data_IF_931782881772
#
_entry.id   IF_931782881772
#
_cell.length_a   1.000
_cell.length_b   1.000
_cell.length_c   1.000
_cell.angle_alpha   90.00
_cell.angle_beta   90.00
_cell.angle_gamma   90.00
#
_symmetry.space_group_name_H-M   'P 1'
#
loop_
_entity.id
_entity.type
_entity.pdbx_description
1 polymer ?
#
# COMPACT_ATOMS: atom_id res chain seq x y z
N UNK A 1 -31.47 5.55 -36.70
CA UNK A 1 -31.33 3.97 -36.41
C UNK A 1 -30.00 3.55 -35.72
N UNK A 2 -30.68 3.15 -34.46
CA UNK A 2 -29.20 2.83 -33.54
C UNK A 2 -28.50 1.47 -34.10
N UNK A 3 -27.88 1.37 -34.62
CA UNK A 3 -27.00 -0.34 -34.96
C UNK A 3 -27.03 -1.11 -33.19
N UNK A 4 -27.43 -2.39 -32.96
CA UNK A 4 -27.74 -2.60 -31.61
C UNK A 4 -26.26 -3.45 -32.05
N UNK A 5 -25.70 -2.90 -31.13
CA UNK A 5 -24.13 -3.85 -31.08
C UNK A 5 -24.59 -4.82 -30.50
N UNK A 6 -24.46 -6.58 -31.12
CA UNK A 6 -24.68 -7.41 -30.53
C UNK A 6 -22.95 -7.81 -30.29
N UNK A 7 -22.30 -7.06 -29.35
CA UNK A 7 -20.94 -7.21 -29.04
C UNK A 7 -20.65 -7.26 -27.51
N UNK A 8 -20.58 -8.70 -26.66
CA UNK A 8 -20.10 -9.06 -25.62
C UNK A 8 -18.64 -7.93 -25.30
N UNK A 9 -18.96 -7.04 -24.49
CA UNK A 9 -18.15 -5.89 -24.47
C UNK A 9 -16.78 -6.66 -23.87
N UNK A 10 -15.47 -5.69 -23.74
CA UNK A 10 -15.59 -4.25 -22.88
C UNK A 10 -15.79 -3.20 -23.87
N UNK A 11 -16.55 -2.03 -23.47
CA UNK A 11 -16.53 -0.88 -24.05
C UNK A 11 -15.40 0.41 -23.67
N UNK A 12 -15.43 1.39 -24.46
CA UNK A 12 -14.31 2.26 -23.70
C UNK A 12 -15.59 3.37 -23.01
N UNK A 13 -14.89 3.64 -21.78
CA UNK A 13 -15.33 5.40 -21.02
C UNK A 13 -15.66 5.80 -22.01
N UNK A 14 -16.76 6.83 -22.24
CA UNK A 14 -16.99 8.19 -22.68
C UNK A 14 -16.45 9.24 -21.89
N UNK A 15 -15.87 9.11 -21.19
CA UNK A 15 -15.61 10.11 -19.79
C UNK A 15 -13.97 10.21 -19.54
N UNK A 16 -12.97 11.13 -19.07
CA UNK A 16 -12.13 11.31 -19.10
C UNK A 16 -11.98 10.98 -17.88
N UNK A 17 -11.08 9.94 -17.63
CA UNK A 17 -10.01 9.41 -16.85
C UNK A 17 -8.62 9.70 -16.33
N UNK A 18 -8.08 9.75 -15.20
CA UNK A 18 -6.77 10.18 -14.55
C UNK A 18 -5.68 9.82 -15.99
N UNK A 19 -5.24 10.52 -15.97
CA UNK A 19 -3.54 9.93 -17.01
C UNK A 19 -4.17 10.17 -18.73
N UNK A 20 -5.42 10.99 -19.04
CA UNK A 20 -5.52 11.45 -20.09
C UNK A 20 -5.77 10.31 -21.13
N UNK A 21 -5.84 10.58 -22.69
CA UNK A 21 -5.90 9.46 -23.55
C UNK A 21 -4.29 9.26 -23.41
N UNK A 22 -3.45 7.77 -23.51
CA UNK A 22 -2.25 7.59 -23.41
C UNK A 22 -1.84 7.76 -25.02
N UNK A 23 -0.59 8.34 -25.26
CA UNK A 23 0.44 8.81 -26.37
C UNK A 23 1.66 7.64 -26.25
N UNK A 24 1.64 7.10 -27.39
CA UNK A 24 2.98 5.92 -27.27
C UNK A 24 4.67 6.69 -27.26
N UNK A 25 4.34 7.83 -27.70
CA UNK A 25 5.70 8.34 -27.81
C UNK A 25 6.34 9.29 -26.10
N UNK A 26 5.06 9.29 -25.62
CA UNK A 26 5.41 9.93 -24.13
C UNK A 26 5.41 8.89 -22.99
N UNK A 27 4.28 8.27 -23.04
CA UNK A 27 3.86 7.53 -21.76
C UNK A 27 4.60 5.96 -21.76
N UNK A 28 5.18 5.14 -22.93
CA UNK A 28 5.81 4.09 -23.35
C UNK A 28 6.71 4.26 -22.29
N UNK A 29 7.82 4.97 -23.21
CA UNK A 29 9.30 5.96 -22.37
C UNK A 29 8.81 6.12 -20.50
N UNK A 30 8.18 6.50 -20.08
CA UNK A 30 7.75 7.38 -18.61
C UNK A 30 7.59 5.50 -17.85
N UNK A 31 6.60 4.55 -19.00
CA UNK A 31 6.47 3.52 -17.69
C UNK A 31 7.46 2.60 -17.89
N UNK A 32 8.38 2.52 -19.05
CA UNK A 32 9.33 1.92 -18.99
C UNK A 32 10.08 1.97 -17.69
N UNK A 33 10.42 3.55 -17.66
CA UNK A 33 11.84 3.50 -16.63
C UNK A 33 10.48 3.22 -15.45
N UNK A 34 10.03 3.67 -15.18
CA UNK A 34 9.15 2.77 -13.51
C UNK A 34 9.39 1.73 -13.65
N UNK A 35 8.80 1.08 -14.79
CA UNK A 35 8.93 -0.90 -14.67
C UNK A 35 10.40 -1.15 -14.10
N UNK A 36 11.55 -0.38 -14.83
CA UNK A 36 13.03 -0.91 -14.48
C UNK A 36 12.98 -0.43 -13.01
N UNK A 37 12.60 1.00 -12.67
CA UNK A 37 12.70 1.03 -11.14
C UNK A 37 12.22 0.32 -10.06
N UNK A 38 11.06 -0.25 -10.52
CA UNK A 38 10.44 -1.38 -9.88
C UNK A 38 10.94 -2.91 -9.84
N UNK A 39 11.66 -3.12 -10.81
CA UNK A 39 12.57 -4.30 -10.73
C UNK A 39 13.65 -4.27 -9.62
N UNK A 40 14.27 -3.51 -10.01
CA UNK A 40 15.44 -2.72 -9.06
C UNK A 40 14.68 -3.00 -7.60
N UNK A 41 13.56 -2.31 -7.36
CA UNK A 41 12.91 -2.26 -5.79
C UNK A 41 12.52 -3.60 -5.42
N UNK A 42 12.41 -4.44 -6.28
CA UNK A 42 12.36 -5.87 -6.19
C UNK A 42 12.98 -6.87 -6.25
N UNK A 43 14.13 -6.60 -6.82
CA UNK A 43 15.55 -6.71 -6.34
C UNK A 43 16.16 -6.72 -4.98
N UNK A 44 16.34 -5.80 -4.47
CA UNK A 44 16.39 -5.18 -3.30
C UNK A 44 15.61 -5.65 -2.33
N UNK A 45 14.48 -5.43 -2.21
CA UNK A 45 13.72 -6.27 -1.30
C UNK A 45 14.01 -7.19 -0.86
N UNK A 46 13.82 -8.56 -2.10
CA UNK A 46 14.44 -9.65 -2.18
C UNK A 46 15.54 -10.08 -1.17
N UNK A 47 16.47 -9.05 -1.91
CA UNK A 47 17.99 -9.56 -1.18
C UNK A 47 17.85 -9.61 0.09
N UNK A 48 17.47 -8.46 0.64
CA UNK A 48 16.74 -7.58 2.18
C UNK A 48 16.31 -9.10 2.27
N UNK A 49 15.15 -9.60 2.05
CA UNK A 49 14.54 -10.83 2.57
C UNK A 49 15.38 -12.17 2.46
N UNK A 50 15.92 -12.36 2.01
CA UNK A 50 17.26 -13.43 1.51
C UNK A 50 18.77 -13.33 2.27
N UNK A 51 19.03 -12.19 2.32
CA UNK A 51 20.08 -11.94 3.85
C UNK A 51 19.49 -12.14 4.86
N UNK A 52 18.20 -12.00 5.20
CA UNK A 52 17.78 -11.51 6.93
C UNK A 52 17.44 -12.90 7.12
N UNK A 53 16.83 -13.99 6.08
CA UNK A 53 16.41 -15.11 6.63
C UNK A 53 17.44 -16.11 6.62
N UNK A 54 18.70 -15.69 5.80
CA UNK A 54 19.95 -16.66 6.29
C UNK A 54 20.44 -16.65 7.36
N UNK A 55 20.74 -15.30 8.26
CA UNK A 55 20.32 -14.59 9.44
C UNK A 55 19.99 -15.59 10.66
N UNK A 56 18.44 -16.32 10.05
CA UNK A 56 17.23 -16.25 11.06
C UNK A 56 16.31 -15.24 11.43
N UNK A 57 16.45 -14.23 10.62
CA UNK A 57 15.67 -12.98 11.12
C UNK A 57 14.73 -12.85 9.66
N UNK A 58 13.42 -13.48 9.93
CA UNK A 58 12.36 -13.50 9.41
C UNK A 58 11.26 -12.45 9.36
N UNK A 59 11.64 -11.56 8.44
CA UNK A 59 11.08 -9.84 8.61
C UNK A 59 10.25 -9.94 6.87
N UNK A 60 8.74 -10.68 7.49
CA UNK A 60 8.17 -10.88 6.30
C UNK A 60 7.19 -9.71 5.66
N UNK A 61 7.95 -8.52 6.11
CA UNK A 61 6.86 -7.30 4.91
C UNK A 61 7.90 -6.44 4.02
N UNK A 62 9.29 -7.05 4.03
CA UNK A 62 10.05 -7.32 2.54
C UNK A 62 9.24 -7.70 1.48
N UNK A 63 9.09 -9.36 1.89
CA UNK A 63 8.21 -9.71 1.16
C UNK A 63 7.51 -9.08 0.96
N UNK A 64 6.30 -8.88 1.55
CA UNK A 64 5.53 -7.96 0.92
C UNK A 64 5.76 -6.76 0.32
N UNK A 65 6.83 -6.13 0.31
CA UNK A 65 7.15 -4.64 -0.15
C UNK A 65 7.44 -5.53 -2.01
N UNK A 66 8.90 -6.63 -1.74
CA UNK A 66 8.61 -7.34 -2.62
C UNK A 66 7.27 -7.70 -4.10
N UNK A 67 6.46 -8.02 -3.07
CA UNK A 67 5.11 -8.52 -3.85
C UNK A 67 4.10 -7.36 -4.46
N UNK A 68 4.56 -6.18 -4.07
CA UNK A 68 4.42 -4.74 -4.23
C UNK A 68 4.90 -4.34 -5.40
N UNK A 69 6.25 -4.76 -5.49
CA UNK A 69 7.02 -4.19 -6.66
C UNK A 69 6.51 -5.16 -7.85
N UNK A 70 6.56 -6.03 -7.41
CA UNK A 70 5.97 -7.43 -8.28
C UNK A 70 4.82 -7.31 -9.03
N UNK A 71 3.90 -6.33 -8.56
CA UNK A 71 2.35 -5.81 -8.80
C UNK A 71 2.56 -5.17 -9.78
N UNK A 72 3.72 -4.12 -9.42
CA UNK A 72 3.96 -2.87 -10.25
C UNK A 72 4.18 -2.91 -11.80
N UNK A 73 5.33 -4.24 -11.64
CA UNK A 73 6.28 -4.34 -12.46
C UNK A 73 5.10 -5.20 -13.40
N UNK A 74 4.24 -6.09 -12.94
CA UNK A 74 2.85 -6.41 -13.90
C UNK A 74 2.09 -5.10 -14.64
N UNK A 75 1.83 -4.47 -13.49
CA UNK A 75 0.74 -3.22 -13.96
C UNK A 75 1.67 -2.42 -15.03
N UNK A 76 3.08 -2.07 -14.86
CA UNK A 76 3.84 -1.41 -16.01
C UNK A 76 4.04 -2.28 -17.27
N UNK A 77 4.27 -3.42 -17.41
CA UNK A 77 3.86 -4.44 -18.21
C UNK A 77 2.60 -4.24 -19.30
N UNK A 78 1.56 -4.52 -18.41
CA UNK A 78 -0.09 -4.27 -18.93
C UNK A 78 -0.31 -3.07 -19.60
N UNK A 79 0.30 -2.22 -18.89
CA UNK A 79 0.25 -0.91 -19.32
C UNK A 79 0.68 -0.31 -20.63
N UNK A 80 1.66 -0.93 -20.46
CA UNK A 80 3.02 -0.48 -21.70
C UNK A 80 2.06 -1.42 -23.24
N UNK A 81 1.43 -2.80 -23.20
CA UNK A 81 0.72 -2.95 -23.80
C UNK A 81 -0.17 -2.70 -24.29
N UNK A 82 -1.18 -1.91 -23.24
CA UNK A 82 -1.86 -1.61 -23.53
C UNK A 82 -2.37 -0.12 -24.33
N UNK A 83 -1.25 0.53 -24.35
CA UNK A 83 -0.95 2.09 -25.04
C UNK A 83 -0.32 1.08 -26.48
N UNK A 84 0.45 0.37 -26.42
CA UNK A 84 1.33 -0.42 -27.69
C UNK A 84 -0.38 -0.72 -28.54
N UNK A 85 -1.04 -1.48 -28.11
CA UNK A 85 -2.47 -2.23 -28.61
C UNK A 85 -3.67 -1.82 -28.25
N UNK A 86 -4.29 -0.17 -28.64
CA UNK A 86 -5.26 0.64 -28.07
C UNK A 86 -6.36 0.01 -28.31
N UNK A 87 -6.41 -1.17 -29.50
CA UNK A 87 -7.61 -1.87 -29.59
C UNK A 87 -8.15 -2.81 -28.47
N UNK A 88 -7.32 -2.93 -28.01
CA UNK A 88 -7.66 -4.06 -26.88
C UNK A 88 -7.82 -3.46 -25.66
N UNK A 89 -9.31 -3.39 -25.27
CA UNK A 89 -9.68 -2.46 -24.21
C UNK A 89 -9.38 -3.16 -23.14
N UNK A 90 -9.25 -4.82 -23.28
CA UNK A 90 -9.10 -5.63 -21.99
C UNK A 90 -7.72 -5.29 -21.52
N UNK A 91 -6.52 -4.88 -22.04
CA UNK A 91 -5.28 -4.71 -21.73
C UNK A 91 -5.66 -3.14 -20.93
N UNK A 92 -5.87 -1.99 -21.49
CA UNK A 92 -6.59 -0.79 -20.39
C UNK A 92 -7.10 -1.13 -19.35
N UNK A 93 -8.49 -2.05 -19.16
CA UNK A 93 -8.81 -2.43 -17.90
C UNK A 93 -7.94 -3.08 -16.76
N UNK A 94 -7.41 -4.28 -17.03
CA UNK A 94 -6.41 -4.82 -16.73
C UNK A 94 -5.34 -4.02 -15.62
N UNK A 95 -4.81 -3.25 -17.11
CA UNK A 95 -3.77 -2.08 -16.07
C UNK A 95 -4.25 -1.28 -15.02
N UNK A 96 -5.86 -0.84 -15.48
CA UNK A 96 -6.39 0.12 -14.49
C UNK A 96 -6.96 -0.60 -13.12
N UNK A 97 -7.02 -1.62 -13.35
CA UNK A 97 -7.17 -2.61 -12.08
C UNK A 97 -5.94 -2.61 -11.37
N UNK A 98 -5.29 -3.09 -11.96
CA UNK A 98 -3.53 -2.86 -11.29
C UNK A 98 -3.05 -1.68 -10.39
N UNK A 99 -3.29 -0.79 -11.14
CA UNK A 99 -3.37 0.83 -10.88
C UNK A 99 -3.42 1.02 -9.50
N UNK A 100 -4.96 0.96 -9.53
CA UNK A 100 -5.78 1.06 -8.32
C UNK A 100 -5.63 0.23 -6.99
N UNK A 101 -5.27 -1.44 -7.49
CA UNK A 101 -5.62 -1.91 -6.30
C UNK A 101 -4.23 -2.13 -5.73
N UNK A 102 -2.63 -2.31 -6.71
CA UNK A 102 -1.76 -2.32 -6.11
C UNK A 102 -1.07 -2.00 -4.87
N UNK A 103 -1.19 -0.33 -4.59
CA UNK A 103 -1.05 0.37 -3.35
C UNK A 103 -1.51 -0.04 -1.75
N UNK A 104 -2.75 -0.83 -2.13
CA UNK A 104 -3.63 -1.57 -1.03
C UNK A 104 -2.46 -2.40 -0.14
N UNK A 105 -1.53 -3.40 -0.94
CA UNK A 105 -0.87 -3.54 -0.01
C UNK A 105 -0.20 -3.18 1.03
N UNK A 106 0.72 -1.63 0.30
CA UNK A 106 1.38 -0.62 1.48
C UNK A 106 0.65 0.00 2.72
N UNK A 107 -0.80 0.33 2.25
CA UNK A 107 -1.97 0.44 3.44
C UNK A 107 -1.94 -0.82 4.58
N UNK A 108 -1.83 -1.88 4.28
CA UNK A 108 -1.77 -2.84 4.76
C UNK A 108 -0.40 -3.13 5.97
N UNK A 109 0.62 -2.90 5.23
CA UNK A 109 2.05 -2.56 6.14
C UNK A 109 1.92 -1.45 6.92
N UNK A 110 1.58 -0.64 6.74
CA UNK A 110 1.66 0.80 7.38
C UNK A 110 0.40 0.93 8.79
N UNK A 111 -0.60 0.23 8.34
CA UNK A 111 -1.46 -0.62 9.33
C UNK A 111 -1.26 -1.53 10.79
N UNK A 112 -0.34 -2.76 10.27
CA UNK A 112 0.56 -3.37 10.62
C UNK A 112 1.46 -2.90 11.83
N UNK A 113 2.11 -1.65 10.96
CA UNK A 113 3.32 -1.05 11.60
C UNK A 113 2.65 -0.18 12.67
N UNK A 114 1.44 0.72 12.49
CA UNK A 114 1.05 1.47 13.15
C UNK A 114 0.19 0.37 14.56
N UNK A 115 -0.12 -0.49 14.31
CA UNK A 115 -0.74 -1.48 15.80
C UNK A 115 0.24 -1.80 16.34
N UNK A 116 1.60 -2.00 15.75
CA UNK A 116 3.27 -2.55 16.36
C UNK A 116 3.55 -1.68 17.09
N UNK A 117 3.08 0.11 16.58
CA UNK A 117 3.86 0.92 17.38
C UNK A 117 3.02 1.57 18.69
N UNK A 118 1.52 1.29 18.48
CA UNK A 118 0.52 1.63 19.15
C UNK A 118 0.44 0.57 20.64
N UNK A 119 0.92 -0.66 20.66
CA UNK A 119 1.01 -1.67 21.47
C UNK A 119 2.39 -1.33 22.16
N UNK A 120 3.12 -0.94 21.38
CA UNK A 120 4.71 -0.54 22.43
C UNK A 120 4.63 0.37 22.99
N UNK A 121 3.50 1.70 23.27
CA UNK A 121 3.18 2.97 23.59
C UNK A 121 2.81 2.37 24.78
N UNK A 122 1.15 1.62 24.51
CA UNK A 122 0.00 1.59 25.78
C UNK A 122 -0.10 0.00 26.02
N UNK A 123 -0.66 -0.53 26.80
CA UNK A 123 -0.96 -2.01 27.04
C UNK A 123 -2.41 -1.95 26.54
N UNK A 124 -3.25 -0.94 25.88
CA UNK A 124 -4.43 -0.42 25.36
C UNK A 124 -4.54 -1.26 23.98
N UNK A 125 -2.69 -1.12 23.45
CA UNK A 125 -2.85 -2.21 21.95
C UNK A 125 -2.94 -3.55 22.00
N UNK A 126 -2.90 -3.65 22.84
CA UNK A 126 -3.05 -5.33 23.58
C UNK A 126 -4.66 -5.66 23.65
N UNK A 127 -5.79 -4.36 23.73
CA UNK A 127 -7.02 -5.20 24.30
C UNK A 127 -7.83 -5.85 23.26
N UNK A 128 -8.21 -7.02 23.44
CA UNK A 128 -9.36 -7.62 22.60
C UNK A 128 -10.05 -7.00 21.52
N UNK A 129 -10.36 -5.89 21.56
CA UNK A 129 -11.34 -5.02 21.35
C UNK A 129 -10.23 -4.72 20.07
N UNK A 130 -9.44 -4.17 20.48
CA UNK A 130 -8.82 -3.25 19.72
C UNK A 130 -7.61 -4.48 18.26
N UNK A 131 -7.53 -5.87 18.86
CA UNK A 131 -7.09 -6.76 17.88
C UNK A 131 -8.63 -7.05 17.02
N UNK A 132 -10.04 -7.58 17.61
CA UNK A 132 -11.15 -7.79 16.71
C UNK A 132 -11.02 -6.37 15.53
N UNK A 133 -10.86 -4.88 16.13
CA UNK A 133 -11.12 -3.88 15.05
C UNK A 133 -10.13 -3.89 13.81
N UNK A 134 -8.68 -4.54 14.63
CA UNK A 134 -8.04 -4.80 13.39
C UNK A 134 -8.64 -5.76 12.00
N UNK A 135 -8.62 -6.60 12.58
CA UNK A 135 -8.97 -8.10 12.11
C UNK A 135 -10.37 -7.41 10.83
N UNK A 136 -11.12 -6.93 11.53
CA UNK A 136 -12.56 -6.03 10.98
C UNK A 136 -12.05 -5.16 9.78
N UNK A 137 -10.80 -4.35 10.17
CA UNK A 137 -10.05 -3.48 9.06
C UNK A 137 -10.07 -4.17 8.03
N UNK A 138 -8.73 -5.03 8.35
CA UNK A 138 -8.33 -5.82 7.09
C UNK A 138 -8.95 -6.80 6.11
N UNK A 139 -10.16 -7.39 6.95
CA UNK A 139 -11.79 -7.75 6.00
C UNK A 139 -11.96 -7.15 5.27
N UNK A 140 -12.47 -5.65 5.77
CA UNK A 140 -12.89 -4.99 4.85
C UNK A 140 -12.46 -4.30 3.70
N UNK A 141 -10.87 -3.84 3.79
CA UNK A 141 -10.04 -4.12 2.99
C UNK A 141 -10.42 -4.64 1.88
N UNK A 142 -9.98 -6.24 2.26
CA UNK A 142 -10.06 -7.14 0.86
C UNK A 142 -11.53 -7.25 0.24
N UNK A 143 -12.91 -6.80 1.24
CA UNK A 143 -14.02 -7.06 0.79
C UNK A 143 -14.43 -5.88 -0.07
N UNK A 144 -13.61 -4.76 0.12
CA UNK A 144 -14.12 -3.44 -0.66
C UNK A 144 -12.87 -3.49 -1.90
N UNK A 145 -11.85 -3.94 -1.70
CA UNK A 145 -11.06 -4.64 -2.59
C UNK A 145 -11.74 -5.12 -3.94
N UNK A 146 -12.33 -6.33 -3.65
CA UNK A 146 -13.83 -6.96 -4.67
C UNK A 146 -14.51 -6.36 -5.24
N UNK A 147 -15.44 -5.50 -4.61
CA UNK A 147 -16.45 -4.66 -4.58
C UNK A 147 -16.21 -4.01 -5.57
N UNK A 148 -15.15 -3.11 -5.59
CA UNK A 148 -14.13 -2.21 -6.73
C UNK A 148 -13.93 -3.10 -7.45
N UNK A 149 -13.12 -3.83 -7.78
CA UNK A 149 -12.69 -4.81 -8.64
C UNK A 149 -13.93 -4.90 -9.85
N UNK A 150 -15.50 -5.58 -8.58
CA UNK A 150 -16.39 -5.96 -9.33
C UNK A 150 -16.81 -5.31 -10.21
N UNK A 151 -16.97 -3.85 -9.55
CA UNK A 151 -18.00 -2.49 -10.62
C UNK A 151 -17.29 -2.14 -11.51
N UNK A 152 -15.84 -1.79 -11.23
CA UNK A 152 -15.34 -1.58 -12.38
C UNK A 152 -15.05 -2.43 -13.74
N UNK A 153 -14.99 -3.91 -13.60
CA UNK A 153 -15.12 -4.45 -14.72
C UNK A 153 -16.59 -4.66 -15.28
N UNK A 154 -17.71 -4.60 -14.48
CA UNK A 154 -19.10 -4.73 -14.86
C UNK A 154 -19.24 -3.37 -15.44
N UNK A 155 -19.02 -2.10 -14.73
CA UNK A 155 -18.80 -0.70 -15.69
C UNK A 155 -18.38 -0.94 -17.54
N UNK A 156 -17.70 -2.04 -17.76
CA UNK A 156 -17.11 -1.80 -18.90
C UNK A 156 -18.49 -2.83 -19.91
N UNK A 157 -18.88 -3.84 -18.89
CA UNK A 157 -19.68 -4.50 -19.56
C UNK A 157 -21.27 -4.25 -19.32
N UNK A 158 -20.97 -3.43 -19.10
CA UNK A 158 -22.92 -2.82 -18.97
C UNK A 158 -22.77 -1.77 -19.68
N UNK A 159 -24.07 -1.96 -20.97
CA UNK A 159 -24.65 -0.47 -21.32
C UNK A 159 -26.29 -0.14 -19.91
N UNK A 160 -26.33 -0.36 -19.44
CA UNK A 160 -27.19 0.12 -18.77
C UNK A 160 -27.15 1.42 -17.75
N UNK A 161 -27.76 2.77 -17.96
CA UNK A 161 -26.96 3.55 -16.87
C UNK A 161 -27.28 3.67 -15.39
N UNK A 162 -28.52 2.87 -14.86
CA UNK A 162 -28.80 2.21 -13.50
C UNK A 162 -27.61 1.21 -13.28
N UNK A 163 -27.36 0.48 -13.65
CA UNK A 163 -26.46 -1.06 -13.59
C UNK A 163 -24.79 0.51 -13.33
N UNK A 164 -24.54 1.29 -14.58
CA UNK A 164 -23.11 1.94 -14.12
C UNK A 164 -23.29 3.33 -13.14
N UNK A 165 -24.47 3.55 -12.45
CA UNK A 165 -24.71 4.40 -11.14
C UNK A 165 -24.47 3.91 -10.23
N UNK A 166 -24.73 2.48 -10.09
CA UNK A 166 -24.09 1.42 -8.81
C UNK A 166 -23.02 1.81 -8.96
N UNK A 167 -22.41 1.07 -10.04
CA UNK A 167 -21.11 0.65 -9.80
C UNK A 167 -19.69 2.20 -9.68
N UNK A 168 -20.25 3.13 -10.41
CA UNK A 168 -19.70 4.29 -9.92
C UNK A 168 -19.90 5.12 -8.46
N UNK A 169 -21.10 4.62 -7.84
CA UNK A 169 -21.50 4.91 -6.31
C UNK A 169 -20.64 3.75 -5.46
N UNK A 170 -20.19 2.26 -6.12
CA UNK A 170 -19.70 1.80 -4.97
C UNK A 170 -17.64 1.93 -5.95
N UNK A 171 -17.54 2.66 -6.53
CA UNK A 171 -16.31 2.89 -6.90
C UNK A 171 -16.05 3.86 -6.28
N UNK A 172 -16.40 5.28 -5.59
CA UNK A 172 -16.70 6.17 -4.91
C UNK A 172 -16.51 6.06 -3.50
N UNK A 173 -17.50 5.13 -3.16
CA UNK A 173 -16.67 4.66 -1.43
C UNK A 173 -15.59 3.76 -1.40
N UNK A 174 -15.25 2.99 -2.31
CA UNK A 174 -14.18 2.20 -2.20
C UNK A 174 -12.53 3.02 -2.25
N UNK A 175 -12.99 4.08 -3.58
CA UNK A 175 -11.68 4.53 -3.33
C UNK A 175 -11.45 5.95 -1.95
N UNK A 176 -12.76 6.40 -1.59
CA UNK A 176 -13.05 7.27 -0.14
C UNK A 176 -12.59 6.36 1.05
N UNK A 177 -12.94 5.21 0.95
CA UNK A 177 -12.49 4.26 1.73
C UNK A 177 -11.09 3.94 1.83
N UNK A 178 -10.30 3.48 1.42
CA UNK A 178 -8.98 3.65 0.61
C UNK A 178 -8.15 4.88 1.16
N UNK A 179 -8.52 6.09 0.88
CA UNK A 179 -8.13 7.04 1.25
C UNK A 179 -8.49 7.14 3.29
N UNK A 180 -9.48 6.87 3.19
CA UNK A 180 -9.20 7.02 5.33
C UNK A 180 -8.64 6.00 5.67
N UNK A 181 -8.68 4.69 4.90
CA UNK A 181 -7.82 3.55 5.89
C UNK A 181 -6.25 4.00 5.32
N UNK A 182 -5.55 5.12 4.37
CA UNK A 182 -4.28 5.53 4.42
C UNK A 182 -3.88 6.39 5.53
N UNK A 183 -4.84 7.30 6.38
CA UNK A 183 -4.61 8.35 6.62
C UNK A 183 -4.49 7.43 8.66
N UNK A 184 -4.97 6.61 8.50
CA UNK A 184 -5.60 5.52 9.92
C UNK A 184 -3.77 5.39 10.50
N UNK A 185 -2.88 4.74 9.55
CA UNK A 185 -1.63 4.82 10.51
C UNK A 185 -1.16 6.17 11.10
N UNK A 186 -1.82 7.41 10.24
CA UNK A 186 -0.86 8.74 10.82
C UNK A 186 -1.83 9.06 12.33
N UNK A 187 -3.15 8.83 12.24
CA UNK A 187 -3.94 9.31 13.54
C UNK A 187 -3.47 8.57 14.88
N UNK A 188 -3.39 6.88 14.49
CA UNK A 188 -2.57 5.83 15.38
C UNK A 188 -1.43 6.41 15.99
N UNK A 189 -0.33 6.55 15.05
CA UNK A 189 0.40 7.08 15.96
C UNK A 189 0.23 8.32 16.40
N UNK A 190 -0.29 9.58 15.96
CA UNK A 190 -0.56 10.84 16.76
C UNK A 190 -1.13 10.14 18.02
N UNK A 191 -2.29 9.26 18.12
CA UNK A 191 -2.68 8.88 19.61
C UNK A 191 -1.75 7.56 20.17
N UNK A 192 -1.11 7.45 19.95
CA UNK A 192 -0.02 6.78 20.64
C UNK A 192 0.75 7.38 21.29
N UNK A 193 1.67 8.51 20.66
CA UNK A 193 2.64 9.46 21.34
C UNK A 193 1.63 10.00 22.15
N UNK A 194 0.22 10.96 22.37
CA UNK A 194 -0.07 11.69 23.10
C UNK A 194 -0.95 11.13 24.30
N UNK A 195 -1.38 9.62 24.11
CA UNK A 195 -1.33 9.09 25.19
C UNK A 195 -0.16 8.08 26.21
N UNK A 196 0.94 8.15 25.56
CA UNK A 196 2.44 7.89 26.41
C UNK A 196 2.81 9.04 27.02
N UNK A 197 2.21 9.89 26.32
CA UNK A 197 3.12 11.41 26.68
C UNK A 197 1.99 11.87 27.94
N UNK A 198 1.00 11.50 28.26
CA UNK A 198 -0.21 11.63 29.21
C UNK A 198 -0.09 10.51 30.94
N UNK A 199 0.17 9.48 29.93
CA UNK A 199 0.25 8.57 31.19
C UNK A 199 1.67 8.36 31.70
N UNK A 200 2.68 9.00 31.39
CA UNK A 200 4.18 8.97 31.92
C UNK A 200 4.89 7.61 31.91
N UNK A 201 4.18 6.99 30.92
CA UNK A 201 4.93 5.41 30.75
C UNK A 201 6.22 5.29 29.77
N UNK A 202 6.87 4.18 30.05
CA UNK A 202 7.86 3.67 29.19
C UNK A 202 7.84 2.96 27.84
N UNK A 203 8.27 3.47 26.88
CA UNK A 203 8.34 3.06 25.75
C UNK A 203 8.46 1.59 25.51
N UNK A 204 7.83 1.10 25.03
CA UNK A 204 8.69 -0.75 24.91
C UNK A 204 9.56 -0.74 23.77
N UNK A 205 11.09 -0.73 23.77
CA UNK A 205 11.80 -0.72 22.67
C UNK A 205 11.56 -2.02 21.70
N UNK A 206 11.97 -2.12 20.53
CA UNK A 206 11.55 -3.28 19.89
C UNK A 206 12.57 -2.69 18.53
N UNK A 207 12.99 -3.87 17.90
CA UNK A 207 13.74 -3.60 16.94
C UNK A 207 15.07 -2.62 17.02
N UNK A 208 15.96 -2.49 15.86
CA UNK A 208 17.35 -1.93 16.16
C UNK A 208 16.96 -0.17 15.94
N UNK A 209 17.84 0.40 16.70
CA UNK A 209 18.08 2.02 16.46
C UNK A 209 16.81 2.74 17.42
N UNK A 210 17.07 4.42 16.91
CA UNK A 210 15.58 5.10 17.94
C UNK A 210 14.22 4.99 17.72
N UNK A 211 13.53 5.12 18.95
CA UNK A 211 12.05 4.85 18.25
C UNK A 211 11.77 6.10 17.50
N UNK A 212 12.03 7.20 18.18
CA UNK A 212 11.94 8.54 17.21
C UNK A 212 11.83 7.65 15.39
N UNK A 213 12.75 7.59 15.22
CA UNK A 213 13.26 7.41 13.11
C UNK A 213 11.79 6.08 13.36
N UNK A 214 11.68 5.15 13.75
CA UNK A 214 10.48 4.11 13.57
C UNK A 214 9.16 5.38 13.04
N UNK A 215 8.65 6.03 14.09
CA UNK A 215 7.83 6.92 14.25
C UNK A 215 7.91 7.69 12.29
N UNK A 216 8.91 8.51 12.42
CA UNK A 216 8.83 9.44 11.58
C UNK A 216 9.39 8.57 9.93
N UNK A 217 9.43 7.23 9.83
CA UNK A 217 9.72 6.72 9.00
C UNK A 217 8.19 6.42 8.46
N UNK A 218 7.44 5.61 9.14
CA UNK A 218 6.11 5.24 9.76
C UNK A 218 5.20 6.83 8.86
N UNK A 219 5.75 8.11 9.55
CA UNK A 219 4.21 9.32 9.06
C UNK A 219 4.99 9.25 7.83
N UNK A 220 6.26 9.27 7.19
CA UNK A 220 6.54 9.96 6.14
C UNK A 220 6.07 8.87 5.31
N UNK A 221 6.29 8.13 5.50
CA UNK A 221 5.75 6.95 4.30
C UNK A 221 4.07 6.91 4.78
N UNK A 222 3.36 7.00 5.61
CA UNK A 222 1.67 7.02 5.53
C UNK A 222 1.54 8.52 4.13
N UNK A 223 2.00 9.39 5.18
CA UNK A 223 1.75 10.60 4.10
C UNK A 223 1.90 10.99 3.06
N UNK A 224 3.30 10.04 2.54
CA UNK A 224 2.94 9.40 1.02
C UNK A 224 1.98 9.48 0.64
N UNK A 225 1.52 7.76 1.23
CA UNK A 225 0.45 7.07 0.69
C UNK A 225 -1.11 7.98 1.02
N UNK A 226 -0.96 8.80 1.80
CA UNK A 226 -2.34 9.27 1.86
C UNK A 226 -2.30 10.44 0.38
N UNK A 227 -1.51 10.82 0.06
CA UNK A 227 -1.19 11.69 -0.98
C UNK A 227 -1.67 11.57 -2.22
N UNK A 228 -1.42 10.33 -2.31
CA UNK A 228 -1.79 9.48 -4.09
C UNK A 228 -3.10 9.09 -3.58
N UNK A 229 -3.50 8.28 -2.05
CA UNK A 229 -5.09 8.14 -2.29
C UNK A 229 -6.18 9.00 -2.08
N UNK A 230 -5.95 9.99 -1.48
CA UNK A 230 -6.58 11.40 -1.49
C UNK A 230 -6.71 12.20 -2.65
N UNK A 231 -5.50 12.05 -3.33
CA UNK A 231 -5.31 12.66 -5.27
C UNK A 231 -6.84 11.88 -5.98
N UNK A 232 -6.44 10.56 -5.93
CA UNK A 232 -7.31 9.30 -6.40
C UNK A 232 -8.81 9.57 -6.26
N UNK A 233 -9.03 9.72 -4.83
CA UNK A 233 -10.45 9.70 -4.22
C UNK A 233 -11.01 10.89 -4.81
N UNK A 234 -10.10 12.11 -4.88
CA UNK A 234 -10.59 13.79 -4.81
C UNK A 234 -10.90 13.89 -6.24
N UNK A 235 -10.07 13.67 -7.25
CA UNK A 235 -10.21 13.23 -8.92
C UNK A 235 -11.45 12.21 -9.55
N UNK A 236 -11.75 11.34 -8.39
CA UNK A 236 -12.83 10.40 -8.15
C UNK A 236 -14.26 11.29 -7.94
N UNK A 237 -14.21 11.97 -6.91
CA UNK A 237 -15.54 12.90 -6.70
C UNK A 237 -15.36 13.80 -7.73
N UNK A 238 -15.17 14.10 -8.36
CA UNK A 238 -14.87 15.24 -9.83
C UNK A 238 -16.14 14.49 -10.62
N UNK A 239 -16.97 15.94 -11.05
CA UNK A 239 -18.00 15.30 -12.31
C UNK A 239 -17.60 14.91 -13.53
N UNK A 240 -18.22 13.92 -13.98
CA UNK A 240 -17.39 12.95 -15.08
C UNK A 240 -17.71 14.25 -16.03
N UNK A 241 -16.52 14.28 -16.64
CA UNK A 241 -16.12 15.09 -18.43
C UNK A 241 -16.60 14.23 -19.21
N UNK A 242 -17.58 14.44 -20.21
CA UNK A 242 -17.39 13.50 -21.37
C UNK A 242 -16.20 13.78 -22.33
N UNK A 243 -15.32 12.65 -23.18
CA UNK A 243 -14.47 12.90 -23.86
C UNK A 243 -14.55 13.77 -24.82
N UNK A 244 -15.80 14.07 -25.39
CA UNK A 244 -16.22 15.24 -26.76
C UNK A 244 -15.43 16.57 -25.85
N UNK A 245 -15.23 17.16 -24.62
CA UNK A 245 -14.70 18.17 -24.28
C UNK A 245 -13.51 18.36 -24.32
N UNK A 246 -12.90 19.47 -23.86
CA UNK A 246 -11.32 19.31 -23.25
C UNK A 246 -11.21 18.74 -22.11
N UNK A 247 -9.82 17.79 -22.34
CA UNK A 247 -9.39 17.27 -21.06
C UNK A 247 -8.71 18.40 -19.77
N UNK A 248 -9.93 18.07 -18.62
CA UNK A 248 -9.10 18.88 -17.38
C UNK A 248 -8.13 18.77 -16.93
N UNK A 249 -7.69 20.07 -16.45
CA UNK A 249 -6.05 19.89 -15.82
C UNK A 249 -5.57 18.93 -15.32
N UNK A 250 -6.33 18.77 -13.65
CA UNK A 250 -6.66 17.56 -13.10
C UNK A 250 -6.32 15.88 -13.37
N UNK A 251 -6.65 15.57 -14.52
CA UNK A 251 -7.07 14.39 -15.62
C UNK A 251 -5.76 14.25 -16.41
N UNK A 252 -4.56 15.00 -16.39
CA UNK A 252 -3.18 15.13 -17.00
C UNK A 252 -2.49 14.24 -16.58
N UNK A 253 -1.57 13.34 -17.66
CA UNK A 253 -0.95 12.18 -17.30
C UNK A 253 0.40 12.46 -16.61
N UNK A 254 0.59 13.71 -16.40
CA UNK A 254 1.76 14.01 -15.37
C UNK A 254 1.73 13.96 -13.52
N UNK A 255 -0.14 14.00 -13.42
CA UNK A 255 -0.51 13.77 -11.97
C UNK A 255 -0.35 12.44 -12.03
N UNK A 256 -1.12 11.40 -13.14
CA UNK A 256 -1.31 10.03 -13.44
C UNK A 256 -0.06 9.55 -13.08
N UNK A 257 1.11 9.51 -13.39
CA UNK A 257 2.30 8.90 -13.23
C UNK A 257 3.26 9.65 -11.56
N UNK A 258 2.82 10.77 -11.33
CA UNK A 258 3.36 11.08 -10.18
C UNK A 258 2.55 10.75 -9.23
N UNK A 259 1.37 10.52 -8.95
CA UNK A 259 -0.05 10.69 -7.91
C UNK A 259 0.14 9.14 -7.63
N UNK A 260 0.45 7.80 -8.69
CA UNK A 260 0.51 6.67 -8.96
C UNK A 260 2.16 6.17 -8.71
N UNK A 261 2.52 6.08 -10.26
CA UNK A 261 4.24 5.19 -10.00
C UNK A 261 5.07 6.47 -8.92
N UNK A 262 5.31 7.58 -8.66
CA UNK A 262 6.36 8.22 -8.50
C UNK A 262 6.52 7.93 -6.84
N UNK A 263 5.09 8.18 -6.11
CA UNK A 263 4.98 8.32 -4.78
C UNK A 263 4.88 6.88 -4.42
N UNK A 264 4.39 5.98 -4.99
CA UNK A 264 4.58 4.19 -5.01
C UNK A 264 6.85 3.92 -4.97
N UNK A 265 7.38 4.14 -5.85
CA UNK A 265 8.65 4.11 -6.25
C UNK A 265 9.19 4.90 -4.92
N UNK A 266 8.90 6.22 -4.30
CA UNK A 266 9.38 7.03 -3.40
C UNK A 266 9.12 6.24 -1.98
N UNK A 267 8.04 5.50 -2.39
CA UNK A 267 7.92 4.46 -0.74
C UNK A 267 8.38 3.93 -0.49
N UNK A 268 8.96 2.55 -1.37
CA UNK A 268 9.68 1.31 -1.84
C UNK A 268 11.31 1.67 -1.44
N UNK A 269 11.60 3.09 -2.27
CA UNK A 269 13.29 3.15 -1.85
C UNK A 269 13.27 3.93 -0.43
N UNK A 270 12.36 4.38 0.03
CA UNK A 270 12.54 5.36 1.59
C UNK A 270 12.49 3.89 2.55
N UNK A 271 11.51 2.96 2.49
CA UNK A 271 11.93 1.73 3.34
C UNK A 271 12.68 1.16 3.31
N UNK A 272 13.35 0.68 2.02
CA UNK A 272 14.75 0.40 1.68
C UNK A 272 15.92 1.07 2.84
N UNK A 273 16.07 2.14 2.01
CA UNK A 273 17.23 2.95 2.94
C UNK A 273 16.51 2.93 3.92
N UNK A 274 15.95 3.49 5.09
CA UNK A 274 15.66 3.43 6.05
C UNK A 274 15.65 1.96 6.89
N UNK A 275 16.08 1.02 5.95
CA UNK A 275 16.30 -0.85 6.83
C UNK A 275 14.98 -0.55 7.81
N UNK A 276 14.04 -1.21 7.20
CA UNK A 276 12.37 -1.25 7.74
C UNK A 276 12.90 -2.60 8.51
N UNK A 277 13.24 -3.49 7.82
CA UNK A 277 13.85 -4.91 8.16
C UNK A 277 14.44 -5.07 9.39
N UNK A 278 14.90 -4.44 9.74
CA UNK A 278 15.93 -4.16 11.07
C UNK A 278 14.81 -3.40 11.89
N UNK A 279 14.77 -2.10 12.05
CA UNK A 279 13.85 -1.47 12.77
C UNK A 279 12.59 -1.97 13.68
N UNK A 280 11.34 -2.21 12.42
CA UNK A 280 10.67 -2.65 12.67
C UNK A 280 10.27 -4.14 13.23
N UNK A 281 11.17 -4.84 13.32
CA UNK A 281 11.44 -6.09 13.46
C UNK A 281 10.50 -6.39 14.82
N UNK A 282 10.43 -7.67 15.45
CA UNK A 282 9.90 -8.03 16.74
C UNK A 282 9.61 -9.57 16.63
N UNK A 283 10.30 -10.07 17.83
CA UNK A 283 10.05 -11.14 18.03
C UNK A 283 9.07 -12.20 17.57
N UNK A 284 9.37 -13.49 17.07
CA UNK A 284 7.96 -14.13 16.85
C UNK A 284 7.23 -15.05 18.06
N UNK A 285 6.03 -14.76 18.15
CA UNK A 285 5.54 -15.20 19.29
C UNK A 285 4.79 -14.49 19.99
N UNK A 286 5.06 -13.03 20.18
CA UNK A 286 5.34 -11.96 20.76
C UNK A 286 3.28 -11.86 21.11
N UNK A 287 2.68 -12.34 22.11
CA UNK A 287 1.58 -12.54 22.78
C UNK A 287 1.56 -12.01 24.35
N UNK A 288 1.13 -10.69 24.29
CA UNK A 288 0.76 -9.46 25.48
C UNK A 288 2.01 -8.65 25.50
N UNK A 289 1.23 -7.91 26.36
CA UNK A 289 2.36 -6.64 26.97
C UNK A 289 3.81 -6.97 27.09
N UNK A 290 4.81 -6.62 27.56
CA UNK A 290 6.72 -6.42 27.80
C UNK A 290 6.79 -7.93 26.92
N UNK A 291 6.41 -8.67 25.86
CA UNK A 291 6.76 -9.31 24.88
C UNK A 291 7.59 -8.91 23.61
N UNK A 292 7.81 -7.51 23.22
CA UNK A 292 8.69 -6.87 22.59
C UNK A 292 10.44 -6.60 22.98
N UNK A 293 10.32 -6.90 24.48
CA UNK A 293 11.39 -6.89 25.78
C UNK A 293 12.50 -7.71 24.90
N UNK A 294 12.01 -9.15 24.69
CA UNK A 294 12.69 -10.17 24.59
C UNK A 294 14.06 -10.50 23.72
N UNK A 295 14.43 -9.34 22.87
CA UNK A 295 15.40 -9.26 22.84
C UNK A 295 16.76 -9.10 23.72
N UNK A 296 16.62 -8.69 24.91
CA UNK A 296 17.39 -8.30 26.09
C UNK A 296 17.61 -10.24 27.04
N UNK A 297 16.00 -10.18 26.71
CA UNK A 297 16.17 -11.56 28.02
C UNK A 297 16.86 -12.73 27.28
N UNK A 298 17.09 -12.79 25.80
CA UNK A 298 17.56 -14.08 24.92
C UNK A 298 19.31 -13.85 25.06
N UNK A 299 19.68 -12.57 25.04
CA UNK A 299 20.94 -12.45 24.95
C UNK A 299 21.88 -12.58 26.39
N UNK A 300 20.78 -12.26 27.43
CA UNK A 300 21.57 -12.39 28.68
C UNK A 300 21.20 -13.44 29.28
N UNK A 301 20.84 -15.04 28.53
CA UNK A 301 20.88 -16.04 28.99
C UNK A 301 21.97 -16.53 28.14
N UNK A 302 22.13 -16.53 26.86
CA UNK A 302 23.26 -16.92 26.60
C UNK A 302 24.65 -16.18 26.98
N UNK A 303 24.87 -14.87 27.50
CA UNK A 303 25.72 -14.70 28.00
C UNK A 303 26.19 -15.31 29.31
N UNK A 304 24.80 -15.07 30.09
CA UNK A 304 24.80 -16.06 31.61
C UNK A 304 25.33 -17.25 31.39
N UNK A 305 24.94 -17.95 30.65
CA UNK A 305 25.38 -19.63 30.53
C UNK A 305 26.70 -19.74 29.64
N UNK A 306 27.32 -18.38 29.04
CA UNK A 306 28.94 -18.79 28.51
C UNK A 306 29.70 -18.37 29.86
N UNK A 307 28.99 -17.21 31.06
CA UNK A 307 29.73 -17.11 32.07
C UNK A 307 30.21 -17.86 32.77
N UNK A 308 28.96 -18.81 33.09
CA UNK A 308 28.89 -19.97 34.16
C UNK A 308 29.87 -20.84 33.45
N UNK A 309 29.55 -21.45 32.39
CA UNK A 309 30.86 -22.63 32.06
C UNK A 309 32.26 -22.31 32.20
N UNK A 310 32.58 -21.04 31.97
CA UNK A 310 33.92 -20.39 32.28
C UNK A 310 34.19 -20.27 33.38
N UNK A 311 33.25 -20.71 34.57
CA UNK A 311 33.74 -20.61 35.97
C UNK A 311 34.04 -21.57 36.91
N UNK A 312 33.42 -22.97 35.90
CA UNK A 312 33.95 -24.38 36.24
C UNK A 312 35.00 -24.59 35.69
N UNK A 313 36.23 -23.94 35.34
CA UNK A 313 37.31 -25.03 34.86
C UNK A 313 38.35 -24.22 35.53
#
# INVERSE_FOLDING_TARGET
MSEQQSGSGPWRPAIWTLGGIPKKNIDIPITAVFLFLFILGAATHMTILQYNNRRGHKFLFNGMLFGFCMTRITTCTIRIASIALPSNIRLALAAQIFVAAGIVLVFVINLIWSQRILRAHHHFGWHRSIHWAFIALYVLIVLTLAVVITAVVQSYYTLNPHTRSIDRALQLYGGTLFAVISFLPIVIIGTAVILSHVSKRDVEKFGHGRHRTRIVTLLIGATLCCLGAAFRAGTSWMSPVPLAGTEPAYYHRGWFYVMNFGIEILVVYFYAVMRVDLRFWVPNGAKGPGSYRGVEVVKGKEEGSLAETESEV
#
